data_IF_087845634458
#
_entry.id   IF_087845634458
#
_cell.length_a   1.000
_cell.length_b   1.000
_cell.length_c   1.000
_cell.angle_alpha   90.00
_cell.angle_beta   90.00
_cell.angle_gamma   90.00
#
_symmetry.space_group_name_H-M   'P 1'
#
loop_
_entity.id
_entity.type
_entity.pdbx_description
1 polymer ?
#
# COMPACT_ATOMS: atom_id res chain seq x y z
N UNK A 1 -18.10 -8.73 5.17
CA UNK A 1 -16.89 -8.52 5.06
C UNK A 1 -16.59 -8.25 6.40
N UNK A 2 -15.34 -8.52 7.06
CA UNK A 2 -14.40 -8.27 8.32
C UNK A 2 -13.61 -7.16 8.44
N UNK A 3 -13.94 -5.75 8.00
CA UNK A 3 -12.69 -4.82 7.99
C UNK A 3 -11.77 -4.76 8.71
N UNK A 4 -12.21 -4.66 10.17
CA UNK A 4 -11.42 -4.73 10.69
C UNK A 4 -10.45 -5.41 11.04
N UNK A 5 -10.84 -6.99 11.14
CA UNK A 5 -9.72 -8.34 10.28
C UNK A 5 -9.11 -7.73 9.34
N UNK A 6 -9.16 -7.27 8.21
CA UNK A 6 -8.65 -7.01 7.33
C UNK A 6 -7.52 -5.95 7.48
N UNK A 7 -8.06 -5.04 8.31
CA UNK A 7 -6.93 -3.83 8.41
C UNK A 7 -5.69 -4.18 9.97
N UNK A 8 -5.99 -5.02 10.71
CA UNK A 8 -5.36 -5.91 11.19
C UNK A 8 -4.61 -6.77 10.86
N UNK A 9 -4.73 -7.59 10.12
CA UNK A 9 -3.63 -8.19 8.93
C UNK A 9 -2.60 -7.53 8.73
N UNK A 10 -3.58 -6.19 7.46
CA UNK A 10 -2.15 -5.65 6.95
C UNK A 10 -1.50 -5.07 8.10
N UNK A 11 -1.84 -4.71 9.02
CA UNK A 11 -0.68 -3.92 9.81
C UNK A 11 0.22 -5.11 10.74
N UNK A 12 -0.25 -5.99 10.91
CA UNK A 12 0.62 -7.25 11.00
C UNK A 12 1.65 -7.52 10.37
N UNK A 13 1.13 -7.56 9.09
CA UNK A 13 1.84 -8.22 7.84
C UNK A 13 3.22 -6.92 7.53
N UNK A 14 2.69 -5.76 8.23
CA UNK A 14 4.01 -4.84 7.84
C UNK A 14 4.46 -4.67 8.90
N UNK A 15 4.35 -5.13 10.44
CA UNK A 15 5.82 -5.55 11.09
C UNK A 15 6.34 -7.23 10.95
N UNK A 16 6.16 -7.79 10.19
CA UNK A 16 6.90 -8.63 10.08
C UNK A 16 8.72 -8.13 9.43
N UNK A 17 8.63 -6.83 8.64
CA UNK A 17 9.94 -6.75 8.53
C UNK A 17 10.68 -6.36 9.55
N UNK A 18 10.10 -6.06 10.74
CA UNK A 18 10.68 -5.59 12.00
C UNK A 18 11.39 -6.74 12.82
N UNK A 19 10.89 -8.07 12.52
CA UNK A 19 11.51 -9.48 13.03
C UNK A 19 12.32 -9.99 12.43
N UNK A 20 13.36 -10.08 13.02
CA UNK A 20 14.55 -10.30 12.38
C UNK A 20 14.68 -12.00 12.96
N UNK A 21 14.78 -13.01 12.11
CA UNK A 21 14.66 -14.68 11.90
C UNK A 21 15.75 -15.19 11.04
N UNK A 22 17.19 -15.86 12.31
CA UNK A 22 17.67 -16.25 11.71
C UNK A 22 17.99 -17.66 11.34
N UNK A 23 18.58 -18.41 10.02
CA UNK A 23 18.48 -19.54 10.35
C UNK A 23 17.53 -20.18 9.18
N UNK A 24 17.10 -19.39 8.37
CA UNK A 24 15.57 -19.64 7.33
C UNK A 24 16.12 -20.41 6.34
N UNK A 25 15.73 -21.56 6.06
CA UNK A 25 15.66 -22.31 4.64
C UNK A 25 15.89 -20.62 3.50
N UNK A 26 16.26 -21.13 2.33
CA UNK A 26 15.88 -20.10 1.06
C UNK A 26 14.70 -19.60 0.73
N UNK A 27 14.14 -21.09 0.83
CA UNK A 27 12.38 -20.83 0.02
C UNK A 27 11.73 -19.84 1.36
N UNK A 28 11.82 -20.60 2.57
CA UNK A 28 11.26 -19.54 3.31
C UNK A 28 11.73 -18.45 3.73
N UNK A 29 12.47 -17.96 3.37
CA UNK A 29 13.41 -16.49 3.00
C UNK A 29 12.47 -15.83 2.55
N UNK A 30 12.54 -16.50 0.59
CA UNK A 30 12.07 -15.69 -0.45
C UNK A 30 10.25 -15.88 0.28
N UNK A 31 9.45 -16.64 0.48
CA UNK A 31 8.53 -16.43 1.44
C UNK A 31 8.16 -15.53 2.21
N UNK A 32 9.10 -15.07 3.13
CA UNK A 32 9.13 -13.68 3.94
C UNK A 32 9.23 -12.91 3.69
N UNK A 33 10.19 -12.65 2.09
CA UNK A 33 10.12 -11.35 1.42
C UNK A 33 9.11 -11.25 0.90
N UNK A 34 8.40 -11.98 0.00
CA UNK A 34 6.80 -11.73 -0.66
C UNK A 34 5.99 -11.27 0.70
N UNK A 35 6.01 -11.60 1.47
CA UNK A 35 4.81 -11.39 2.92
C UNK A 35 5.33 -10.15 3.45
N UNK A 36 6.32 -9.77 3.55
CA UNK A 36 6.80 -8.57 3.92
C UNK A 36 6.28 -7.63 2.60
N UNK A 37 6.88 -7.53 1.36
CA UNK A 37 6.46 -6.85 0.15
C UNK A 37 5.08 -6.78 -0.03
N UNK A 38 4.23 -7.72 1.09
CA UNK A 38 2.43 -7.45 0.02
C UNK A 38 2.80 -6.92 1.53
N UNK A 39 2.58 -6.79 3.00
CA UNK A 39 2.59 -5.80 4.01
C UNK A 39 2.68 -4.52 3.59
N UNK A 40 3.98 -3.91 2.99
CA UNK A 40 4.27 -2.98 2.96
C UNK A 40 3.35 -1.96 1.22
N UNK A 41 3.17 -2.73 0.61
CA UNK A 41 2.38 -2.17 -0.47
C UNK A 41 0.90 -1.92 -0.53
N UNK A 42 -0.05 -2.98 0.41
CA UNK A 42 -0.98 -2.46 0.91
C UNK A 42 -0.57 -1.27 2.05
N UNK A 43 -0.02 -1.52 3.06
CA UNK A 43 0.10 -0.50 3.65
C UNK A 43 0.46 1.46 3.26
N UNK A 44 0.98 0.92 2.37
CA UNK A 44 1.73 2.24 1.73
C UNK A 44 -0.18 2.91 1.03
N UNK A 45 -1.19 2.02 0.61
CA UNK A 45 -2.21 2.92 0.47
C UNK A 45 -3.16 2.62 1.78
N UNK A 46 -3.53 2.05 3.00
CA UNK A 46 -4.35 1.95 4.24
C UNK A 46 -3.33 3.37 4.88
N UNK A 47 -2.17 2.86 5.07
CA UNK A 47 -1.61 3.97 6.00
C UNK A 47 -2.22 5.41 6.11
N UNK A 48 -2.37 6.08 4.96
CA UNK A 48 -2.60 7.51 4.59
C UNK A 48 -3.82 7.48 5.80
N UNK A 49 -4.79 6.81 5.89
CA UNK A 49 -6.48 7.00 6.48
C UNK A 49 -5.98 6.28 7.37
N UNK A 50 -5.24 6.14 8.59
CA UNK A 50 -5.20 4.90 9.65
C UNK A 50 -4.32 5.12 10.73
N UNK A 51 -2.80 6.37 9.98
CA UNK A 51 -2.03 7.11 10.69
C UNK A 51 -2.13 9.18 11.08
N UNK A 52 -2.94 9.11 12.34
CA UNK A 52 -3.12 10.57 12.49
C UNK A 52 -1.57 11.23 12.67
N UNK A 53 -0.63 10.55 12.31
CA UNK A 53 0.62 11.63 13.13
C UNK A 53 1.45 11.83 11.32
N UNK A 54 0.64 11.27 10.40
CA UNK A 54 1.59 11.46 9.16
C UNK A 54 1.18 13.15 8.52
N UNK A 55 1.88 13.71 7.91
CA UNK A 55 1.86 14.79 7.68
C UNK A 55 1.19 14.87 6.14
N UNK A 56 0.39 15.83 5.46
CA UNK A 56 -0.11 15.54 3.95
C UNK A 56 0.90 15.08 2.97
N UNK A 57 1.73 15.95 3.52
CA UNK A 57 3.14 15.42 2.27
C UNK A 57 3.55 13.94 2.65
N UNK A 58 3.19 13.49 3.57
CA UNK A 58 3.94 12.09 3.99
C UNK A 58 2.81 11.17 3.39
N UNK A 59 1.71 11.26 3.64
CA UNK A 59 0.16 10.77 3.41
C UNK A 59 0.40 10.67 1.11
N UNK A 60 0.42 12.46 1.08
CA UNK A 60 0.67 11.43 -0.58
C UNK A 60 2.14 11.15 -1.33
N UNK A 61 2.91 11.06 -0.62
CA UNK A 61 4.26 10.56 -0.92
C UNK A 61 3.89 8.98 -0.86
N UNK A 62 3.30 8.68 0.40
CA UNK A 62 2.83 7.07 0.15
C UNK A 62 1.87 6.68 -0.58
N UNK A 63 0.82 7.35 -0.77
CA UNK A 63 -0.48 7.29 -1.85
C UNK A 63 0.12 7.03 -3.62
N UNK A 64 1.20 8.18 -3.47
CA UNK A 64 1.89 8.04 -4.78
C UNK A 64 2.95 6.75 -4.96
N UNK A 65 3.04 6.56 -4.14
CA UNK A 65 4.32 5.30 -3.83
C UNK A 65 3.43 3.64 -4.29
N UNK A 66 2.61 3.87 -3.52
CA UNK A 66 1.27 2.57 -3.90
C UNK A 66 1.01 2.58 -5.11
N UNK A 67 0.31 4.01 -6.15
CA UNK A 67 -0.06 4.04 -6.72
C UNK A 67 1.01 3.60 -8.12
N UNK A 68 2.29 4.23 -8.05
CA UNK A 68 3.84 3.20 -8.86
C UNK A 68 3.79 2.15 -9.11
N UNK A 69 4.02 1.44 -7.82
CA UNK A 69 3.86 0.00 -7.44
C UNK A 69 2.91 -0.81 -8.06
N UNK A 70 1.43 -0.27 -7.78
CA UNK A 70 0.49 -1.07 -8.56
C UNK A 70 -0.20 -1.30 -10.21
N UNK A 71 0.82 0.15 -10.81
CA UNK A 71 0.72 0.41 -12.17
C UNK A 71 1.83 -0.65 -12.27
N UNK A 72 3.01 -0.56 -11.85
CA UNK A 72 4.41 -1.66 -12.47
C UNK A 72 3.90 -3.05 -12.22
N UNK A 73 2.97 -3.37 -10.82
CA UNK A 73 2.34 -4.85 -11.17
C UNK A 73 1.40 -5.23 -12.04
N UNK A 74 0.58 -4.27 -12.45
CA UNK A 74 -0.49 -4.11 -13.43
C UNK A 74 0.40 -4.48 -14.94
N UNK A 75 1.33 -4.11 -15.34
CA UNK A 75 2.09 -3.82 -16.27
C UNK A 75 2.82 -5.15 -16.39
N UNK A 76 3.31 -5.41 -15.48
CA UNK A 76 4.35 -7.23 -15.53
C UNK A 76 2.84 -7.90 -15.47
N UNK A 77 2.06 -8.07 -14.44
CA UNK A 77 1.33 -8.86 -14.06
C UNK A 77 -0.46 -8.98 -14.18
N UNK A 78 -0.51 -8.05 -14.81
CA UNK A 78 -1.76 -7.49 -15.43
C UNK A 78 -2.99 -7.79 -14.06
N UNK A 79 -3.91 -8.32 -13.91
CA UNK A 79 -5.11 -8.42 -12.95
C UNK A 79 -4.58 -9.70 -12.31
N UNK A 80 -3.84 -10.32 -12.31
CA UNK A 80 -3.61 -11.71 -11.21
C UNK A 80 -3.17 -11.01 -9.88
N UNK A 81 -2.50 -9.90 -10.00
CA UNK A 81 -2.04 -9.06 -8.75
C UNK A 81 -3.20 -8.31 -8.29
N UNK A 82 -4.13 -7.29 -8.65
CA UNK A 82 -4.78 -6.61 -7.89
C UNK A 82 -6.14 -6.95 -9.82
N UNK A 83 -7.59 -7.27 -8.93
CA UNK A 83 -8.27 -7.16 -9.77
C UNK A 83 -8.36 -5.69 -11.00
N UNK A 84 -8.75 -5.80 -11.95
CA UNK A 84 -9.00 -5.13 -12.85
C UNK A 84 -10.15 -3.84 -12.06
N UNK A 85 -10.73 -3.97 -11.51
CA UNK A 85 -11.67 -3.14 -10.77
C UNK A 85 -11.13 -2.42 -9.38
N UNK A 86 -10.19 -3.41 -8.85
CA UNK A 86 -9.63 -2.46 -7.45
C UNK A 86 -8.40 -2.37 -7.88
N UNK A 87 -7.74 -2.11 -9.04
CA UNK A 87 -6.58 -1.27 -9.93
C UNK A 87 -7.68 0.23 -10.09
N UNK A 88 -8.37 -0.18 -11.03
CA UNK A 88 -9.20 0.71 -11.28
C UNK A 88 -9.57 1.94 -9.91
N UNK A 89 -10.14 1.19 -9.24
CA UNK A 89 -10.77 1.96 -7.86
C UNK A 89 -9.86 2.93 -7.28
N UNK A 90 -8.81 2.00 -7.07
CA UNK A 90 -7.76 2.55 -6.18
C UNK A 90 -6.59 3.92 -6.44
N UNK A 91 -7.07 3.79 -8.05
CA UNK A 91 -6.00 4.28 -8.73
C UNK A 91 -7.20 5.87 -9.04
N UNK A 92 -8.22 5.93 -9.30
CA UNK A 92 -9.30 6.79 -9.52
C UNK A 92 -8.97 7.52 -7.64
N UNK A 93 -8.90 6.64 -6.44
CA UNK A 93 -9.29 7.25 -5.45
C UNK A 93 -7.68 8.50 -4.95
N UNK A 94 -6.68 7.70 -5.39
CA UNK A 94 -5.36 8.06 -5.69
C UNK A 94 -5.70 9.59 -6.19
N UNK A 95 -5.81 10.12 -7.51
CA UNK A 95 -5.48 11.01 -7.99
C UNK A 95 -6.85 11.73 -7.58
N UNK A 96 -8.12 11.77 -7.22
CA UNK A 96 -9.00 12.73 -6.81
C UNK A 96 -8.27 13.04 -5.24
N UNK A 97 -7.59 12.54 -4.39
CA UNK A 97 -7.49 12.93 -3.62
C UNK A 97 -5.84 13.94 -3.69
N UNK A 98 -5.05 13.62 -4.89
CA UNK A 98 -4.22 14.69 -5.15
C UNK A 98 -4.80 15.84 -6.20
N UNK A 99 -5.65 15.45 -7.09
CA UNK A 99 -6.33 16.63 -7.45
C UNK A 99 -7.10 17.55 -6.53
N UNK A 100 -7.40 17.37 -5.43
CA UNK A 100 -8.56 17.89 -4.57
C UNK A 100 -7.24 18.77 -4.17
N UNK A 101 -6.20 18.48 -3.00
CA UNK A 101 -4.97 19.19 -2.41
C UNK A 101 -4.63 20.37 -3.51
N UNK A 102 -3.96 19.58 -4.64
CA UNK A 102 -3.63 20.76 -5.98
C UNK A 102 -4.56 21.96 -6.06
N UNK A 103 -6.09 21.41 -6.18
CA UNK A 103 -6.78 22.81 -6.16
C UNK A 103 -7.08 23.46 -5.30
N UNK A 104 -7.08 23.06 -3.90
CA UNK A 104 -6.99 23.81 -2.43
C UNK A 104 -6.52 24.66 -2.64
N UNK A 105 -4.67 23.81 -2.97
CA UNK A 105 -3.56 25.16 -2.70
C UNK A 105 -3.93 26.26 -3.66
N UNK A 106 -4.59 26.11 -4.64
CA UNK A 106 -4.59 27.28 -5.49
C UNK A 106 -5.91 28.53 -5.16
N UNK A 107 -6.74 27.78 -4.54
CA UNK A 107 -8.09 28.81 -3.85
C UNK A 107 -7.57 29.29 -2.14
N UNK A 108 -6.64 28.78 -1.95
CA UNK A 108 -5.93 29.92 -0.81
C UNK A 108 -5.16 30.54 -1.63
#
# INVERSE_FOLDING_TARGET
QNVPKAVALLQYLRCLSETSVDGLLPAAQHRRSMLIFLGEFFYLFLGPFINVNWSLSDQVESLSTFSHLAAALYLRHQTAALTGALYADTQAIIKNIIFTIARMQVME
#
